data_IF_306659837336
#
_entry.id   IF_306659837336
#
_cell.length_a   1.000
_cell.length_b   1.000
_cell.length_c   1.000
_cell.angle_alpha   90.00
_cell.angle_beta   90.00
_cell.angle_gamma   90.00
#
_symmetry.space_group_name_H-M   'P 1'
#
loop_
_entity.id
_entity.type
_entity.pdbx_description
1 polymer ?
#
# COMPACT_ATOMS: atom_id res chain seq x y z
N UNK A 1 -21.28 7.52 4.85
CA UNK A 1 -21.64 8.05 5.81
C UNK A 1 -21.99 7.55 7.40
N UNK A 2 -21.25 6.13 7.82
CA UNK A 2 -21.79 5.82 8.90
C UNK A 2 -20.47 5.86 10.50
N UNK A 3 -19.26 6.34 9.62
CA UNK A 3 -17.85 6.15 10.68
C UNK A 3 -17.37 7.45 11.07
N UNK A 4 -17.81 8.94 10.97
CA UNK A 4 -17.37 9.79 11.15
C UNK A 4 -17.62 11.01 12.10
N UNK A 5 -19.51 10.71 12.17
CA UNK A 5 -20.45 11.44 12.73
C UNK A 5 -19.56 11.75 14.45
N UNK A 6 -18.30 10.91 15.08
CA UNK A 6 -18.26 10.84 16.09
C UNK A 6 -17.10 11.18 16.69
N UNK A 7 -16.11 11.91 16.27
CA UNK A 7 -14.51 11.79 16.28
C UNK A 7 -13.91 13.54 16.55
N UNK A 8 -14.75 14.27 15.27
CA UNK A 8 -13.91 15.28 15.16
C UNK A 8 -12.49 15.79 14.82
N UNK A 9 -12.05 14.83 14.34
CA UNK A 9 -10.57 14.37 14.36
C UNK A 9 -9.62 14.63 12.94
N UNK A 10 -8.92 15.87 13.09
CA UNK A 10 -8.12 16.00 12.02
C UNK A 10 -7.53 15.11 11.74
N UNK A 11 -7.00 14.83 10.27
CA UNK A 11 -6.49 13.37 9.62
C UNK A 11 -5.28 13.28 9.26
N UNK A 12 -4.10 12.79 9.37
CA UNK A 12 -3.30 12.27 9.07
C UNK A 12 -3.13 11.05 8.04
N UNK A 13 -2.77 10.62 6.94
CA UNK A 13 -2.76 9.61 6.48
C UNK A 13 -1.70 9.11 5.50
N UNK A 14 -0.63 8.14 6.23
CA UNK A 14 0.11 7.68 5.32
C UNK A 14 -0.54 6.65 4.10
N UNK A 15 -0.53 7.39 2.86
CA UNK A 15 -1.27 6.39 1.49
C UNK A 15 -0.28 5.32 0.89
N UNK A 16 0.44 4.75 1.34
CA UNK A 16 1.17 3.35 -0.05
C UNK A 16 -0.02 3.01 -0.69
N UNK A 17 1.01 2.60 -1.74
CA UNK A 17 -0.65 2.79 -3.09
C UNK A 17 -0.82 1.47 -2.88
N UNK A 18 -2.41 1.13 -2.96
CA UNK A 18 -2.83 -0.12 -4.03
C UNK A 18 -4.55 0.23 -3.91
N UNK A 19 -5.14 1.61 -4.06
CA UNK A 19 -6.44 1.62 -4.78
C UNK A 19 -6.46 2.80 -5.54
N UNK A 20 -5.86 2.95 -6.61
CA UNK A 20 -7.05 3.65 -7.26
C UNK A 20 -7.59 3.27 -8.60
N UNK A 21 -8.22 1.93 -8.40
CA UNK A 21 -8.67 1.60 -9.75
C UNK A 21 -10.25 2.03 -9.78
N UNK A 22 -10.07 3.25 -10.32
CA UNK A 22 -11.52 3.53 -11.21
C UNK A 22 -12.09 2.61 -12.35
N UNK A 23 -12.65 1.37 -11.81
CA UNK A 23 -13.59 1.13 -12.36
C UNK A 23 -15.24 1.31 -11.66
N UNK A 24 -16.35 1.67 -12.54
CA UNK A 24 -17.47 2.71 -12.41
C UNK A 24 -18.47 3.07 -10.98
N UNK A 25 -17.70 1.90 -9.95
CA UNK A 25 -18.10 2.35 -8.79
C UNK A 25 -17.41 3.92 -7.54
N UNK A 26 -17.87 4.72 -7.57
CA UNK A 26 -18.01 5.96 -6.89
C UNK A 26 -16.32 6.50 -6.08
N UNK A 27 -16.10 7.43 -6.96
CA UNK A 27 -15.10 8.47 -6.74
C UNK A 27 -15.83 9.40 -5.62
N UNK A 28 -17.06 8.66 -5.29
CA UNK A 28 -17.34 10.16 -3.95
C UNK A 28 -17.34 9.86 -2.47
N UNK A 29 -16.78 8.71 -2.15
CA UNK A 29 -17.20 7.87 -0.99
C UNK A 29 -15.46 8.23 -0.01
N UNK A 30 -14.51 8.28 -0.79
CA UNK A 30 -13.35 8.42 -0.41
C UNK A 30 -12.56 10.04 -0.32
N UNK A 31 -12.83 9.99 -1.55
CA UNK A 31 -12.66 11.55 -1.87
C UNK A 31 -12.78 12.93 -1.21
N UNK A 32 -13.94 13.00 -0.43
CA UNK A 32 -14.82 13.41 0.85
C UNK A 32 -13.93 13.44 1.83
N UNK A 33 -13.29 12.57 2.28
CA UNK A 33 -12.75 12.42 3.20
C UNK A 33 -11.20 13.23 3.66
N UNK A 34 -10.94 13.68 2.36
CA UNK A 34 -9.84 14.42 2.40
C UNK A 34 -10.54 15.99 2.13
N UNK A 35 -11.49 16.44 1.69
CA UNK A 35 -11.33 18.01 2.21
C UNK A 35 -11.81 18.33 3.44
N UNK A 36 -11.44 19.18 4.09
CA UNK A 36 -11.43 19.76 5.12
C UNK A 36 -10.92 19.41 6.04
N UNK A 37 -9.64 18.39 5.81
CA UNK A 37 -8.64 18.03 7.01
C UNK A 37 -7.37 18.51 6.78
N UNK A 38 -6.57 18.50 7.73
CA UNK A 38 -5.27 19.07 7.12
C UNK A 38 -4.72 17.48 7.54
N UNK A 39 -3.85 17.11 6.13
CA UNK A 39 -3.82 15.83 5.77
C UNK A 39 -1.86 16.01 5.30
N UNK A 40 -1.15 15.24 6.28
CA UNK A 40 0.05 14.60 5.72
C UNK A 40 0.14 13.36 4.94
N UNK A 41 0.03 13.49 3.96
CA UNK A 41 0.19 12.57 2.55
C UNK A 41 1.64 11.78 2.28
N UNK A 42 1.96 10.62 2.92
CA UNK A 42 2.86 10.36 2.28
C UNK A 42 2.64 8.56 1.52
N UNK A 43 3.45 8.43 -0.08
CA UNK A 43 2.59 8.06 -1.10
C UNK A 43 3.88 7.00 -1.38
N UNK A 44 3.66 5.59 -1.46
CA UNK A 44 4.26 4.66 -1.96
C UNK A 44 4.06 4.72 -3.45
N UNK A 45 5.12 4.19 -4.53
CA UNK A 45 5.12 4.44 -5.98
C UNK A 45 4.47 2.89 -6.65
N UNK A 46 5.57 1.80 -6.18
CA UNK A 46 5.37 0.66 -6.34
C UNK A 46 4.44 -0.09 -5.78
N UNK A 47 3.40 -0.66 -6.79
CA UNK A 47 1.97 -1.53 -6.33
C UNK A 47 2.58 -3.25 -6.21
N UNK A 48 1.88 -3.49 -5.60
CA UNK A 48 2.31 -5.42 -5.82
C UNK A 48 1.23 -5.93 -6.29
N UNK A 49 -0.11 -5.41 -6.46
CA UNK A 49 -1.39 -6.55 -7.49
C UNK A 49 -2.36 -5.45 -7.84
N UNK A 50 -2.33 -4.42 -7.36
CA UNK A 50 -3.73 -3.30 -7.86
C UNK A 50 -3.54 -1.55 -7.67
N UNK A 51 -3.40 -1.66 -8.89
CA UNK A 51 -3.76 -0.04 -8.95
C UNK A 51 -2.09 0.72 -9.39
N UNK A 52 -2.42 1.57 -10.39
CA UNK A 52 -0.68 2.54 -11.95
C UNK A 52 0.33 1.61 -11.87
N UNK A 53 -0.52 0.12 -12.76
CA UNK A 53 0.95 -0.85 -13.10
C UNK A 53 1.06 0.30 -14.14
N UNK A 54 0.12 0.86 -14.65
CA UNK A 54 0.05 1.52 -16.25
C UNK A 54 1.18 2.30 -16.12
N UNK A 55 2.09 2.12 -17.18
CA UNK A 55 3.09 3.30 -17.24
C UNK A 55 3.17 4.75 -17.30
N UNK A 56 1.83 4.80 -18.34
CA UNK A 56 1.53 6.17 -19.07
C UNK A 56 0.70 7.11 -17.60
N UNK A 57 0.26 6.22 -16.57
CA UNK A 57 -0.90 6.57 -15.64
C UNK A 57 -0.43 6.18 -14.23
N UNK A 58 0.69 6.48 -13.83
CA UNK A 58 1.09 6.35 -12.79
C UNK A 58 0.08 7.21 -11.45
N UNK A 59 0.95 6.78 -9.87
CA UNK A 59 -0.33 7.59 -8.91
C UNK A 59 -0.08 9.02 -8.92
N UNK A 60 0.99 9.45 -9.08
CA UNK A 60 1.39 10.78 -8.99
C UNK A 60 0.66 11.61 -10.41
N UNK A 61 0.34 11.05 -11.28
CA UNK A 61 -0.41 11.66 -12.60
C UNK A 61 -1.85 11.67 -12.23
N UNK A 62 -2.48 10.50 -11.51
CA UNK A 62 -4.10 10.30 -10.87
C UNK A 62 -3.85 10.93 -9.61
N UNK A 63 -2.93 11.38 -8.76
CA UNK A 63 -3.28 12.28 -7.76
C UNK A 63 -3.76 14.08 -8.30
N UNK A 64 -3.20 14.17 -8.97
CA UNK A 64 -2.86 15.37 -9.74
C UNK A 64 -4.21 15.82 -10.82
N UNK A 65 -5.03 14.52 -11.81
CA UNK A 65 -6.37 14.92 -12.07
C UNK A 65 -6.94 15.11 -10.95
N UNK A 66 -7.01 14.11 -10.12
CA UNK A 66 -8.24 14.09 -8.68
C UNK A 66 -7.92 15.69 -7.82
N UNK A 67 -7.41 16.23 -7.92
CA UNK A 67 -6.61 17.61 -7.63
C UNK A 67 -7.45 18.46 -8.15
N UNK A 68 -7.33 18.33 -9.32
CA UNK A 68 -7.47 19.37 -10.78
C UNK A 68 -9.03 19.28 -10.70
N UNK A 69 -9.95 18.30 -10.30
CA UNK A 69 -10.88 17.88 -10.98
C UNK A 69 -11.94 18.49 -9.24
N UNK A 70 -11.20 19.12 -8.34
CA UNK A 70 -11.09 19.30 -7.09
C UNK A 70 -11.87 17.96 -5.70
N UNK A 71 -11.15 16.89 -6.62
CA UNK A 71 -12.20 15.55 -5.53
C UNK A 71 -11.13 15.90 -4.30
N UNK A 72 -10.07 15.92 -4.42
CA UNK A 72 -8.74 16.16 -3.37
C UNK A 72 -8.09 17.27 -3.38
N UNK A 73 -7.61 17.92 -2.12
CA UNK A 73 -6.93 19.41 -2.45
C UNK A 73 -5.61 19.04 -1.55
N UNK A 74 -5.21 17.65 -1.00
CA UNK A 74 -3.61 17.49 -0.33
C UNK A 74 -3.01 16.86 -1.79
N UNK A 75 -1.36 17.61 -1.28
CA UNK A 75 -0.58 17.11 -2.28
C UNK A 75 0.02 16.09 -1.64
N UNK A 76 0.85 15.08 -2.08
CA UNK A 76 1.89 14.26 -0.88
C UNK A 76 2.90 15.02 -0.49
N UNK A 77 3.41 14.69 0.47
CA UNK A 77 4.58 15.60 1.53
C UNK A 77 6.16 15.00 0.74
N UNK A 78 6.25 13.67 0.13
CA UNK A 78 7.30 13.20 -0.01
C UNK A 78 6.72 11.10 -0.77
N UNK A 79 7.51 10.67 -2.02
CA UNK A 79 7.07 9.67 -1.88
C UNK A 79 8.19 8.38 -1.92
N UNK A 80 8.01 7.33 -1.35
CA UNK A 80 8.65 6.40 -1.23
C UNK A 80 8.94 5.23 -3.01
N UNK A 81 9.94 4.32 -3.38
CA UNK A 81 9.77 3.79 -4.44
C UNK A 81 8.48 2.69 -4.14
N UNK A 82 8.03 2.32 -3.16
CA UNK A 82 7.62 1.03 -2.72
C UNK A 82 7.80 -0.16 -3.57
N UNK A 83 7.92 -1.09 -3.92
CA UNK A 83 8.66 -2.58 -3.86
C UNK A 83 9.25 -3.24 -2.95
N UNK A 84 10.13 -3.93 -2.29
CA UNK A 84 10.85 -4.58 -1.56
C UNK A 84 11.39 -3.56 -1.21
N UNK A 85 11.08 -3.95 0.65
CA UNK A 85 11.81 -2.56 1.72
C UNK A 85 11.09 -1.09 1.72
N UNK A 86 9.90 -1.00 0.59
CA UNK A 86 10.03 0.42 0.15
C UNK A 86 11.11 1.33 -0.70
N UNK A 87 12.18 0.57 -0.94
CA UNK A 87 13.49 1.23 -1.54
C UNK A 87 13.52 0.76 -3.11
N UNK A 88 12.48 0.09 -3.55
CA UNK A 88 12.58 0.03 -4.99
C UNK A 88 12.79 -1.20 -5.25
N UNK A 89 13.66 -2.20 -3.90
CA UNK A 89 13.58 -3.88 -4.74
C UNK A 89 12.96 -4.33 -5.55
N UNK A 90 13.30 -4.96 -6.42
CA UNK A 90 12.59 -5.90 -7.26
C UNK A 90 11.48 -5.25 -8.40
N UNK A 91 11.78 -3.73 -8.29
CA UNK A 91 12.14 -3.31 -9.65
C UNK A 91 12.67 -3.19 -10.33
N UNK A 92 12.45 -3.49 -11.84
CA UNK A 92 12.97 -3.08 -12.92
C UNK A 92 14.01 -1.59 -12.93
N UNK A 93 15.32 -1.90 -13.51
CA UNK A 93 15.66 -0.18 -13.52
C UNK A 93 14.98 0.66 -14.81
N UNK A 94 14.27 0.18 -15.48
CA UNK A 94 13.42 1.36 -16.38
C UNK A 94 11.95 1.68 -15.72
N UNK A 95 11.52 0.63 -14.72
CA UNK A 95 10.59 1.21 -14.20
C UNK A 95 10.93 2.36 -12.87
N UNK A 96 11.90 2.04 -12.27
CA UNK A 96 12.70 3.25 -11.04
C UNK A 96 12.65 4.48 -11.74
N UNK A 97 12.85 4.53 -12.99
CA UNK A 97 13.38 5.35 -14.04
C UNK A 97 11.61 6.16 -14.28
N UNK A 98 11.09 5.91 -14.58
CA UNK A 98 9.39 5.98 -15.27
C UNK A 98 8.93 6.80 -13.36
N UNK A 99 8.88 5.70 -12.54
CA UNK A 99 8.80 5.94 -11.24
C UNK A 99 9.45 7.69 -10.70
N UNK A 100 10.45 7.67 -10.80
CA UNK A 100 11.49 8.95 -10.79
C UNK A 100 10.90 10.25 -11.41
N UNK A 101 11.19 9.65 -12.70
CA UNK A 101 10.53 10.31 -13.88
C UNK A 101 8.96 11.83 -13.09
N UNK A 102 8.03 10.11 -12.57
CA UNK A 102 7.24 10.69 -12.63
C UNK A 102 6.53 11.63 -11.26
N UNK A 103 7.53 11.19 -10.05
CA UNK A 103 7.56 12.61 -8.69
C UNK A 103 8.52 13.47 -9.29
N UNK A 104 9.37 13.91 -10.31
CA UNK A 104 10.01 15.17 -10.42
C UNK A 104 8.53 15.91 -11.13
N UNK A 105 7.80 15.30 -12.10
CA UNK A 105 7.03 15.78 -13.10
C UNK A 105 5.59 16.42 -12.30
N UNK A 106 5.46 15.64 -10.77
CA UNK A 106 4.47 16.43 -9.60
C UNK A 106 4.88 17.22 -8.81
N UNK A 107 6.17 17.14 -9.09
CA UNK A 107 7.22 18.60 -8.04
C UNK A 107 6.95 17.76 -6.75
N UNK A 108 7.21 16.45 -6.55
CA UNK A 108 7.20 15.56 -4.78
C UNK A 108 8.60 15.18 -4.50
N UNK A 109 9.28 15.15 -3.58
CA UNK A 109 10.45 14.74 -3.49
C UNK A 109 9.89 13.72 -3.23
N UNK A 110 10.94 12.52 -3.77
CA UNK A 110 11.42 10.68 -4.09
C UNK A 110 12.57 10.80 -2.48
N UNK A 111 11.60 10.32 -1.57
CA UNK A 111 12.48 9.56 -0.76
C UNK A 111 13.51 8.33 -1.60
N UNK A 112 15.53 8.57 -1.23
CA UNK A 112 15.94 7.85 -1.82
C UNK A 112 16.69 7.09 -0.32
N UNK A 113 16.00 6.49 0.33
CA UNK A 113 16.57 5.52 1.25
C UNK A 113 17.00 4.16 1.43
N UNK A 114 18.10 3.97 1.58
CA UNK A 114 18.94 2.91 1.48
C UNK A 114 18.72 1.63 2.76
N UNK A 115 17.57 1.43 3.25
CA UNK A 115 16.97 0.20 3.96
C UNK A 115 15.59 1.25 4.23
N UNK A 116 14.98 -0.13 4.89
CA UNK A 116 13.98 -0.20 5.35
C UNK A 116 13.72 0.51 6.47
N UNK A 117 14.71 0.52 7.43
CA UNK A 117 14.78 1.60 8.88
C UNK A 117 14.77 2.62 8.25
N UNK A 118 16.03 3.14 7.29
CA UNK A 118 15.62 4.95 7.03
C UNK A 118 14.15 5.30 6.01
N UNK A 119 13.02 3.87 6.06
CA UNK A 119 11.98 4.67 4.97
C UNK A 119 11.12 4.93 6.23
N UNK A 120 11.14 4.14 7.10
CA UNK A 120 10.59 3.84 9.01
C UNK A 120 11.17 5.22 9.39
N UNK A 121 11.80 5.63 9.85
CA UNK A 121 12.52 6.73 10.57
C UNK A 121 12.23 8.25 9.58
N UNK A 122 12.18 8.45 8.53
CA UNK A 122 11.78 9.34 7.41
C UNK A 122 10.32 9.78 7.96
N UNK A 123 9.26 8.36 7.83
CA UNK A 123 7.91 8.58 7.81
C UNK A 123 7.96 9.36 9.34
N UNK A 124 8.34 8.57 10.46
CA UNK A 124 8.05 8.94 11.71
C UNK A 124 8.88 10.46 12.10
N UNK A 125 9.59 11.20 11.40
CA UNK A 125 9.75 11.97 11.44
C UNK A 125 9.10 13.21 11.28
N UNK A 126 8.77 12.54 9.82
CA UNK A 126 7.37 13.77 9.77
C UNK A 126 6.23 13.52 10.42
N UNK A 127 5.80 12.60 10.99
CA UNK A 127 4.85 12.37 11.76
C UNK A 127 4.99 13.08 13.25
N UNK A 128 6.64 13.72 14.02
CA UNK A 128 6.69 13.83 15.00
C UNK A 128 6.25 15.83 14.87
N UNK A 129 6.68 15.74 13.66
CA UNK A 129 6.69 17.76 13.29
C UNK A 129 4.76 17.62 12.68
N UNK A 130 4.42 16.86 12.16
CA UNK A 130 3.06 16.51 11.66
C UNK A 130 1.42 16.72 12.85
N UNK A 131 2.17 16.06 13.99
CA UNK A 131 1.51 15.22 15.18
C UNK A 131 0.28 14.73 14.79
N UNK A 132 -0.05 13.86 13.79
CA UNK A 132 -1.67 13.60 13.81
C UNK A 132 -2.42 13.10 15.14
N UNK A 133 -3.48 13.53 14.98
CA UNK A 133 -4.52 13.07 15.91
C UNK A 133 -4.98 11.56 15.58
N UNK A 134 -5.11 11.59 14.21
CA UNK A 134 -5.27 9.71 13.70
C UNK A 134 -4.23 9.27 12.33
N UNK A 135 -3.73 7.98 12.50
CA UNK A 135 -2.76 7.46 10.86
C UNK A 135 -4.05 7.15 10.73
N UNK A 136 -3.62 7.02 9.11
CA UNK A 136 -4.59 5.99 8.37
C UNK A 136 -3.48 5.77 7.40
N UNK A 137 -3.20 3.85 7.57
CA UNK A 137 -2.61 2.83 7.07
C UNK A 137 -3.62 2.40 5.17
N UNK A 138 -2.35 2.22 4.46
CA UNK A 138 -3.36 1.69 3.42
C UNK A 138 -2.72 0.72 2.81
N UNK A 139 -3.17 -0.58 2.55
CA UNK A 139 -1.88 -1.59 1.84
C UNK A 139 -1.12 -2.26 3.03
N UNK A 140 -0.72 -3.17 2.37
CA UNK A 140 0.74 -3.84 2.95
C UNK A 140 1.78 -3.52 3.02
N UNK A 141 2.39 -2.28 2.98
CA UNK A 141 3.78 -1.16 3.21
C UNK A 141 4.97 -1.71 4.44
N UNK A 142 6.10 -2.02 3.73
CA UNK A 142 6.87 -2.67 4.61
C UNK A 142 7.21 -2.07 5.74
N UNK A 143 7.47 -0.63 5.34
CA UNK A 143 7.63 0.30 5.97
C UNK A 143 6.76 0.39 7.33
N UNK A 144 5.49 0.36 7.40
CA UNK A 144 4.28 0.28 8.02
C UNK A 144 4.24 -0.84 8.70
N UNK A 145 4.24 -2.18 8.34
CA UNK A 145 4.27 -3.34 9.16
C UNK A 145 5.59 -3.17 9.88
N UNK A 146 6.82 -2.99 9.38
CA UNK A 146 7.86 -3.34 9.57
C UNK A 146 8.66 -5.12 9.70
N UNK A 147 9.17 -4.92 10.15
CA UNK A 147 10.18 -6.81 9.68
C UNK A 147 9.59 -7.29 11.61
N UNK A 148 8.56 -7.36 12.30
CA UNK A 148 7.96 -7.70 13.45
C UNK A 148 6.87 -8.55 12.69
N UNK A 149 7.17 -9.81 12.58
CA UNK A 149 6.12 -10.82 11.85
C UNK A 149 4.40 -10.73 13.06
N UNK A 150 4.87 -9.80 14.60
CA UNK A 150 3.64 -9.58 15.38
C UNK A 150 2.42 -8.81 14.62
N UNK A 151 3.07 -7.57 13.99
CA UNK A 151 1.76 -6.87 12.88
C UNK A 151 0.86 -7.56 12.02
N UNK A 152 0.97 -9.01 12.04
CA UNK A 152 0.65 -9.88 10.78
C UNK A 152 -0.87 -10.34 11.73
N UNK A 153 -1.02 -10.51 12.89
CA UNK A 153 -1.58 -10.56 13.80
C UNK A 153 -3.00 -9.14 14.09
N UNK A 154 -2.59 -7.99 13.44
CA UNK A 154 -3.54 -6.62 13.79
C UNK A 154 -4.72 -7.07 13.07
N UNK A 155 -5.65 -6.68 13.34
CA UNK A 155 -7.06 -6.82 12.38
C UNK A 155 -7.39 -5.95 11.56
N UNK A 156 -7.88 -5.67 10.50
CA UNK A 156 -8.18 -4.39 10.05
C UNK A 156 -9.21 -3.60 10.16
N UNK A 157 -8.74 -2.32 10.15
CA UNK A 157 -10.10 -1.56 10.94
C UNK A 157 -9.42 -0.60 11.68
N UNK A 158 -10.27 -0.50 13.08
CA UNK A 158 -9.54 0.79 13.75
C UNK A 158 -8.69 0.05 15.02
N UNK A 159 -7.80 0.68 15.19
CA UNK A 159 -6.61 0.54 16.35
C UNK A 159 -6.54 1.24 17.06
N UNK A 160 -6.17 1.32 18.42
CA UNK A 160 -5.74 1.91 19.25
C UNK A 160 -4.38 1.47 20.36
N UNK A 161 -4.37 1.97 21.51
CA UNK A 161 -2.92 1.59 22.09
C UNK A 161 -3.18 0.30 22.53
N UNK A 162 -4.52 -0.38 22.75
CA UNK A 162 -4.70 -2.08 23.03
C UNK A 162 -3.65 -3.27 21.92
N UNK A 163 -3.89 -2.41 21.29
CA UNK A 163 -2.91 -3.39 20.09
C UNK A 163 -1.40 -3.16 20.00
N UNK A 164 -0.95 -1.88 20.93
CA UNK A 164 0.88 -1.75 20.18
C UNK A 164 1.84 -2.54 20.43
N UNK A 165 1.13 -3.59 21.71
CA UNK A 165 1.99 -4.32 21.89
C UNK A 165 2.43 -5.81 20.85
N UNK A 166 1.56 -5.97 20.00
CA UNK A 166 1.24 -6.55 18.74
C UNK A 166 1.45 -5.93 17.19
N UNK A 167 1.52 -4.74 17.45
CA UNK A 167 1.78 -3.95 16.07
C UNK A 167 3.10 -3.81 15.73
N UNK A 168 4.31 -5.06 16.24
CA UNK A 168 5.77 -4.80 15.57
C UNK A 168 6.32 -3.73 15.93
N UNK A 169 7.18 -3.50 14.89
CA UNK A 169 8.49 -2.46 15.21
C UNK A 169 8.07 -1.30 13.64
N UNK A 170 7.09 -1.41 12.87
CA UNK A 170 6.98 -0.85 11.84
C UNK A 170 6.29 0.82 12.21
N UNK A 171 6.17 1.71 11.84
CA UNK A 171 5.33 2.83 11.75
C UNK A 171 3.84 2.68 12.69
N UNK A 172 3.42 1.04 12.10
CA UNK A 172 2.06 1.38 12.62
C UNK A 172 2.57 0.91 14.73
N UNK A 173 3.20 0.57 14.83
CA UNK A 173 3.43 0.05 16.01
C UNK A 173 3.65 1.35 16.89
N UNK A 174 4.78 2.19 16.22
CA UNK A 174 5.71 3.19 16.75
C UNK A 174 4.68 4.56 17.05
N UNK A 175 3.49 4.36 16.27
CA UNK A 175 2.59 5.42 16.47
C UNK A 175 1.52 5.00 17.47
N UNK A 176 1.07 3.61 17.57
CA UNK A 176 0.32 3.07 18.95
C UNK A 176 0.77 3.36 20.00
N UNK A 177 1.87 2.87 20.16
CA UNK A 177 2.75 2.99 21.48
C UNK A 177 3.16 4.52 21.83
N UNK A 178 2.55 5.51 21.17
CA UNK A 178 2.63 6.60 21.51
C UNK A 178 0.52 7.09 21.41
N UNK A 179 0.20 6.11 21.67
CA UNK A 179 -1.33 6.84 22.12
C UNK A 179 -2.30 7.45 20.51
N UNK A 180 -1.36 7.23 19.49
CA UNK A 180 -2.07 7.77 17.97
C UNK A 180 -2.72 6.65 17.49
N UNK A 181 -3.81 6.68 17.52
CA UNK A 181 -5.03 5.51 16.61
C UNK A 181 -4.60 5.16 15.36
N UNK A 182 -4.87 4.25 14.81
CA UNK A 182 -4.72 3.66 13.67
C UNK A 182 -5.82 3.24 12.41
N UNK A 183 -6.10 3.68 11.56
CA UNK A 183 -6.88 2.86 11.00
C UNK A 183 -6.25 2.12 9.75
N UNK A 184 -6.10 0.79 9.95
CA UNK A 184 -5.18 -0.15 9.27
C UNK A 184 -6.23 -0.41 8.19
N UNK A 185 -5.77 -0.23 7.35
CA UNK A 185 -6.84 -0.59 5.84
C UNK A 185 -6.05 -1.71 5.14
N UNK A 186 -5.97 -3.18 5.41
CA UNK A 186 -5.87 -4.18 4.73
C UNK A 186 -6.44 -5.10 4.47
N UNK A 187 -6.18 -6.01 3.24
CA UNK A 187 -7.22 -7.00 2.57
C UNK A 187 -8.60 -6.09 2.26
N UNK A 188 -8.34 -5.67 1.59
CA UNK A 188 -10.04 -4.77 0.71
C UNK A 188 -11.12 -5.72 0.72
N UNK A 189 -10.63 -6.72 0.15
CA UNK A 189 -11.69 -8.04 -0.11
C UNK A 189 -12.27 -8.05 1.20
N UNK A 190 -12.27 -8.07 2.06
CA UNK A 190 -12.16 -8.79 3.42
C UNK A 190 -13.39 -7.80 4.49
N UNK A 191 -12.43 -6.04 3.93
CA UNK A 191 -13.42 -5.32 4.28
C UNK A 191 -14.38 -4.85 3.49
N UNK A 192 -14.70 -4.88 2.50
CA UNK A 192 -15.59 -4.91 1.75
C UNK A 192 -16.80 -5.89 1.95
N UNK A 193 -16.31 -7.04 2.80
CA UNK A 193 -17.51 -7.81 3.20
C UNK A 193 -17.94 -8.04 4.53
N UNK A 194 -17.30 -7.49 5.24
CA UNK A 194 -17.35 -6.60 6.50
C UNK A 194 -18.55 -5.58 7.09
N UNK A 195 -18.31 -4.84 5.69
CA UNK A 195 -18.54 -3.30 5.63
C UNK A 195 -19.75 -3.44 4.60
N UNK A 196 -20.15 -4.83 4.28
CA UNK A 196 -21.15 -4.44 3.11
C UNK A 196 -21.33 -3.80 1.91
N UNK A 197 -20.10 -3.62 1.45
CA UNK A 197 -19.29 -2.96 0.19
C UNK A 197 -19.92 -3.99 -0.93
N UNK A 198 -20.18 -4.10 -1.93
CA UNK A 198 -20.33 -4.69 -2.72
C UNK A 198 -18.99 -4.82 -3.75
N UNK A 199 -18.48 -6.00 -3.61
CA UNK A 199 -16.51 -6.21 -4.33
C UNK A 199 -16.99 -5.88 -5.92
N UNK A 200 -17.88 -5.15 -6.32
CA UNK A 200 -18.51 -5.13 -7.69
C UNK A 200 -17.48 -4.82 -8.31
N UNK A 201 -16.93 -5.36 -9.48
CA UNK A 201 -16.32 -6.27 -10.86
C UNK A 201 -16.28 -7.36 -10.87
N UNK A 202 -17.15 -7.98 -11.61
CA UNK A 202 -16.63 -9.59 -12.22
C UNK A 202 -15.57 -9.04 -13.21
N UNK A 203 -14.21 -9.47 -12.32
CA UNK A 203 -13.46 -9.63 -13.28
C UNK A 203 -13.25 -10.68 -13.89
N UNK A 204 -13.84 -11.15 -15.25
CA UNK A 204 -13.77 -11.92 -15.68
C UNK A 204 -12.94 -12.64 -16.01
N UNK A 205 -12.80 -13.92 -14.67
CA UNK A 205 -11.60 -15.17 -14.41
C UNK A 205 -11.26 -15.07 -15.93
N UNK A 206 -10.57 -14.56 -17.03
CA UNK A 206 -9.79 -14.57 -18.29
C UNK A 206 -8.27 -15.42 -17.29
N UNK A 207 -8.30 -15.85 -15.91
CA UNK A 207 -7.37 -16.94 -16.21
C UNK A 207 -7.54 -18.18 -16.75
N UNK A 208 -6.17 -18.75 -17.21
CA UNK A 208 -6.34 -19.94 -17.70
C UNK A 208 -7.72 -20.90 -16.68
N UNK A 209 -8.56 -21.92 -17.26
CA UNK A 209 -9.39 -22.58 -16.17
C UNK A 209 -8.34 -23.36 -15.54
N UNK A 210 -9.21 -23.85 -14.68
CA UNK A 210 -8.25 -24.22 -13.58
C UNK A 210 -7.46 -25.83 -14.37
N UNK A 211 -6.41 -25.82 -14.00
CA UNK A 211 -5.35 -26.67 -14.61
C UNK A 211 -5.81 -28.44 -15.10
N UNK A 212 -5.91 -28.90 -15.56
CA UNK A 212 -6.19 -30.54 -16.24
C UNK A 212 -4.84 -30.78 -15.04
N UNK A 213 -5.36 -31.89 -14.50
CA UNK A 213 -4.97 -32.48 -13.84
C UNK A 213 -3.56 -33.18 -14.87
N UNK A 214 -3.59 -33.77 -15.88
CA UNK A 214 -3.34 -34.11 -16.92
C UNK A 214 -1.60 -33.15 -17.14
N UNK A 215 -2.02 -32.27 -17.66
CA UNK A 215 -0.89 -31.21 -18.24
C UNK A 215 -0.19 -30.39 -16.57
N UNK A 216 -0.76 -30.36 -15.35
CA UNK A 216 -0.31 -30.39 -14.12
C UNK A 216 1.12 -31.40 -13.74
N UNK A 217 0.66 -32.63 -14.20
CA UNK A 217 1.69 -34.11 -13.91
C UNK A 217 2.50 -34.07 -15.06
N UNK A 218 2.12 -33.84 -16.10
CA UNK A 218 3.20 -33.55 -17.37
C UNK A 218 4.14 -32.28 -17.35
N UNK A 219 3.96 -31.16 -16.68
CA UNK A 219 4.61 -30.52 -16.36
C UNK A 219 5.67 -30.64 -14.96
N UNK A 220 5.06 -31.62 -13.94
CA UNK A 220 6.04 -31.93 -12.71
C UNK A 220 6.76 -32.67 -13.20
N UNK A 221 6.61 -33.57 -14.15
CA UNK A 221 7.24 -34.78 -14.85
C UNK A 221 8.52 -33.96 -15.78
N UNK A 222 7.88 -33.06 -16.30
CA UNK A 222 9.31 -32.14 -16.84
C UNK A 222 10.00 -31.54 -16.02
N UNK A 223 9.76 -30.68 -15.41
CA UNK A 223 10.53 -30.08 -14.22
C UNK A 223 11.50 -31.45 -13.33
N UNK A 224 10.46 -32.56 -13.29
CA UNK A 224 11.61 -33.93 -12.07
C UNK A 224 12.85 -34.37 -13.51
N UNK A 225 12.42 -34.48 -15.03
CA UNK A 225 13.69 -34.58 -16.01
C UNK A 225 14.21 -33.44 -15.83
N UNK A 226 14.51 -32.28 -15.58
CA UNK A 226 14.67 -31.02 -15.66
C UNK A 226 15.75 -31.17 -14.65
N UNK A 227 15.53 -31.47 -13.67
CA UNK A 227 16.34 -31.42 -12.12
C UNK A 227 17.04 -32.61 -12.34
N UNK A 228 16.61 -33.98 -12.53
CA UNK A 228 17.27 -34.98 -13.10
C UNK A 228 18.58 -34.77 -14.17
N UNK A 229 18.42 -34.10 -15.14
CA UNK A 229 19.21 -33.91 -16.21
C UNK A 229 20.13 -32.80 -16.14
N UNK A 230 20.36 -31.76 -15.15
CA UNK A 230 20.79 -30.28 -15.05
C UNK A 230 20.86 -30.79 -13.23
N UNK A 231 21.97 -31.84 -12.74
CA UNK A 231 22.33 -32.13 -11.37
C UNK A 231 23.48 -30.82 -11.21
N UNK A 232 22.83 -29.82 -10.06
CA UNK A 232 22.61 -28.47 -9.71
C UNK A 232 22.75 -28.72 -8.07
N UNK A 233 22.66 -30.13 -7.33
CA UNK A 233 22.41 -30.42 -5.98
C UNK A 233 23.76 -31.01 -5.63
N UNK A 234 24.57 -30.48 -5.46
CA UNK A 234 25.67 -30.60 -3.97
C UNK A 234 24.57 -30.95 -3.17
N UNK A 235 24.28 -31.94 -1.95
CA UNK A 235 23.96 -32.31 -0.44
C UNK A 235 25.45 -31.83 0.24
N UNK A 236 25.56 -30.63 0.64
CA UNK A 236 26.40 -30.09 1.62
C UNK A 236 25.59 -30.77 3.03
#
# INVERSE_FOLDING_TARGET
>A
MIFYRRTGVATGGIISPGLLALGPFAPRTFAFVIRGLDVLLVVSLGASSYGANDPNFPIPIILRELRRAGFISTKAAFYTFGGDYEIGAGIPPDGLEILSRSAISDDVPLLQAKSLQEVIDAKVGRLDIFKPALVVQIDGSHANMGTDDAVLSLPPGFLDSRYAERAGNGVIGLVLKRGIPVIHMLNVKSLCRMTGVSEGVEVAKKGPKPFKFSRAFLGLLFFAVFLYKYERWAFE
#
